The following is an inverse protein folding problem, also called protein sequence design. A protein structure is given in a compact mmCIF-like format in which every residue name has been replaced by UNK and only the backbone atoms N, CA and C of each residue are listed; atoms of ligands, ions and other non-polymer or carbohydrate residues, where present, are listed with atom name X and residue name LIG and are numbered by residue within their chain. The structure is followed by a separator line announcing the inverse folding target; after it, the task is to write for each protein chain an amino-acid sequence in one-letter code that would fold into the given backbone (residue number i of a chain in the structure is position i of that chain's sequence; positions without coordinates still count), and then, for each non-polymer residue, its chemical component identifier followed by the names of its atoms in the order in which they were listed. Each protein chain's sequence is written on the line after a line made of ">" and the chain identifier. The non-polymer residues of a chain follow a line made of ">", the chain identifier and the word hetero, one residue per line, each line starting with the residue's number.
data_IF_824722748384
#
_entry.id   IF_824722748384
#
_cell.length_a   1.000
_cell.length_b   1.000
_cell.length_c   1.000
_cell.angle_alpha   90.00
_cell.angle_beta   90.00
_cell.angle_gamma   90.00
#
_symmetry.space_group_name_H-M   'P 1'
#
loop_
_entity.id
_entity.type
_entity.pdbx_description
1 polymer ?
#
# COMPACT_ATOMS: atom_id res chain seq x y z
N UNK A 1 22.21 -7.76 -38.94
CA UNK A 1 22.83 -6.87 -37.50
C UNK A 1 21.46 -8.64 -36.90
N UNK A 2 21.62 -9.43 -35.91
CA UNK A 2 20.81 -10.53 -35.63
C UNK A 2 19.56 -9.58 -34.69
N UNK A 3 18.41 -9.58 -34.66
CA UNK A 3 17.16 -9.23 -33.80
C UNK A 3 17.60 -9.88 -32.59
N UNK A 4 18.41 -9.00 -31.83
CA UNK A 4 18.34 -9.80 -30.35
C UNK A 4 17.01 -10.12 -29.52
N UNK A 5 16.76 -10.95 -29.32
CA UNK A 5 15.36 -11.66 -29.00
C UNK A 5 15.01 -10.94 -27.18
N UNK A 6 14.07 -10.44 -27.61
CA UNK A 6 14.12 -9.64 -25.82
C UNK A 6 13.48 -10.50 -24.62
N UNK A 7 13.95 -10.73 -23.68
CA UNK A 7 13.53 -11.33 -22.46
C UNK A 7 12.40 -11.32 -21.87
N UNK A 8 12.17 -12.15 -21.24
CA UNK A 8 10.95 -12.00 -20.71
C UNK A 8 10.43 -10.74 -19.74
N UNK A 9 11.48 -10.47 -19.13
CA UNK A 9 11.60 -8.56 -18.17
C UNK A 9 11.76 -8.05 -19.37
N UNK A 10 12.27 -8.06 -20.70
CA UNK A 10 11.97 -6.45 -21.66
C UNK A 10 10.91 -6.52 -22.05
N UNK A 11 10.31 -7.69 -22.22
CA UNK A 11 8.74 -7.73 -23.30
C UNK A 11 8.03 -7.24 -22.47
N UNK A 12 7.71 -7.68 -20.96
CA UNK A 12 6.64 -7.40 -19.62
C UNK A 12 7.04 -6.08 -19.41
N UNK A 13 8.11 -5.20 -19.28
CA UNK A 13 8.38 -4.26 -18.45
C UNK A 13 8.03 -3.10 -19.77
N UNK A 14 8.01 -3.21 -21.20
CA UNK A 14 7.58 -2.64 -21.98
C UNK A 14 6.22 -2.18 -22.01
N UNK A 15 5.50 -3.01 -21.28
CA UNK A 15 3.95 -2.81 -21.65
C UNK A 15 3.81 -1.50 -20.65
N UNK A 16 3.04 -0.78 -21.28
CA UNK A 16 2.20 0.90 -20.39
C UNK A 16 1.04 -0.11 -20.04
N UNK A 17 0.65 0.26 -19.02
CA UNK A 17 -0.34 -0.04 -17.08
C UNK A 17 -0.57 0.93 -17.25
N UNK A 18 -0.49 2.34 -17.62
CA UNK A 18 -1.21 3.25 -16.98
C UNK A 18 -2.71 3.60 -16.89
N UNK A 19 -3.33 3.37 -18.02
CA UNK A 19 -4.50 2.88 -18.08
C UNK A 19 -5.05 1.86 -17.33
N UNK A 20 -4.60 0.85 -16.60
CA UNK A 20 -4.97 -0.26 -15.58
C UNK A 20 -4.57 0.21 -14.12
N UNK A 21 -3.85 1.11 -13.85
CA UNK A 21 -3.79 1.35 -12.74
C UNK A 21 -5.01 1.58 -11.64
N UNK A 22 -5.04 1.28 -10.61
CA UNK A 22 -6.00 1.60 -9.65
C UNK A 22 -5.31 2.06 -8.89
N UNK A 23 -5.50 3.27 -8.15
CA UNK A 23 -5.40 3.90 -6.33
C UNK A 23 -6.28 4.19 -5.65
N UNK A 24 -5.70 3.39 -4.28
CA UNK A 24 -6.40 3.32 -3.13
C UNK A 24 -5.80 4.03 -2.52
N UNK A 25 -6.56 5.20 -1.93
CA UNK A 25 -6.21 6.25 -0.56
C UNK A 25 -6.21 5.62 0.99
N UNK A 26 -4.79 5.77 1.80
CA UNK A 26 -5.52 5.70 2.94
C UNK A 26 -4.45 6.10 3.71
N UNK A 27 -5.79 7.61 3.92
CA UNK A 27 -5.15 9.25 4.90
C UNK A 27 -4.51 9.29 3.14
N UNK A 28 -2.92 10.06 4.17
CA UNK A 28 -2.40 10.67 2.95
C UNK A 28 -1.99 9.60 1.60
N UNK A 29 -1.37 8.58 2.01
CA UNK A 29 -0.64 7.51 1.54
C UNK A 29 -1.46 7.09 0.52
N UNK A 30 -1.01 7.12 -0.94
CA UNK A 30 -1.93 6.48 -1.98
C UNK A 30 -0.94 5.46 -2.79
N UNK A 31 -1.30 4.24 -2.83
CA UNK A 31 -0.86 2.78 -3.67
C UNK A 31 -1.55 3.05 -4.49
N UNK A 32 -0.36 2.54 -5.54
CA UNK A 32 -0.99 2.02 -6.83
C UNK A 32 -1.21 0.55 -7.45
N UNK A 33 -1.68 0.12 -7.70
CA UNK A 33 -2.43 -1.34 -8.15
C UNK A 33 -2.48 -1.97 -9.38
N UNK A 34 -2.19 -3.34 -10.19
CA UNK A 34 -2.92 -3.50 -11.31
C UNK A 34 -4.17 -4.60 -10.54
N UNK A 35 -5.30 -5.06 -11.24
CA UNK A 35 -5.98 -5.87 -11.08
C UNK A 35 -5.59 -7.22 -11.43
N UNK A 36 -5.83 -8.12 -10.49
CA UNK A 36 -4.96 -9.25 -10.36
C UNK A 36 -6.11 -10.01 -11.59
N UNK A 37 -6.95 -10.16 -12.28
CA UNK A 37 -7.31 -10.59 -13.42
C UNK A 37 -6.66 -9.94 -14.48
N UNK A 38 -6.80 -8.53 -14.78
CA UNK A 38 -5.75 -8.36 -15.74
C UNK A 38 -4.33 -8.53 -15.68
N UNK A 39 -3.74 -8.37 -14.62
CA UNK A 39 -2.15 -8.59 -14.96
C UNK A 39 -1.83 -9.96 -15.54
N UNK A 40 -2.85 -11.08 -14.60
CA UNK A 40 -2.54 -12.43 -15.21
C UNK A 40 -3.43 -12.73 -16.42
N UNK A 41 -3.99 -12.00 -16.40
CA UNK A 41 -4.63 -12.38 -18.44
C UNK A 41 -3.22 -11.62 -19.30
N UNK A 42 -2.92 -10.66 -18.87
CA UNK A 42 -2.15 -10.23 -19.76
C UNK A 42 -0.69 -10.84 -19.84
N UNK A 43 -0.47 -11.29 -18.97
CA UNK A 43 0.87 -12.33 -18.47
C UNK A 43 0.57 -13.61 -19.22
N UNK A 44 -0.20 -13.98 -19.31
CA UNK A 44 -0.75 -15.32 -19.86
C UNK A 44 -0.99 -14.91 -21.42
N UNK A 45 -1.65 -13.78 -22.03
CA UNK A 45 -0.89 -13.72 -23.68
C UNK A 45 0.24 -13.79 -24.21
N UNK A 46 1.24 -13.21 -23.67
CA UNK A 46 2.50 -13.40 -24.03
C UNK A 46 2.93 -14.66 -23.63
N UNK A 47 2.76 -15.23 -22.37
CA UNK A 47 3.47 -16.36 -21.85
C UNK A 47 2.32 -17.51 -21.50
N UNK A 48 1.52 -18.38 -22.61
CA UNK A 48 0.36 -19.13 -22.58
C UNK A 48 1.03 -20.39 -21.61
N UNK A 49 2.32 -20.58 -21.55
CA UNK A 49 2.53 -21.88 -20.65
C UNK A 49 2.93 -21.47 -19.08
N UNK A 50 2.92 -19.80 -18.74
CA UNK A 50 2.84 -19.46 -17.75
C UNK A 50 2.19 -20.24 -16.48
N UNK A 51 2.18 -20.28 -15.17
CA UNK A 51 1.86 -21.18 -14.18
C UNK A 51 2.18 -20.26 -12.94
N UNK A 52 1.45 -20.06 -12.10
CA UNK A 52 1.36 -20.16 -11.04
C UNK A 52 1.27 -20.56 -9.36
N UNK A 53 1.67 -20.45 -8.33
CA UNK A 53 1.20 -21.43 -7.05
C UNK A 53 0.68 -20.40 -6.05
N UNK A 54 -0.39 -20.94 -5.42
CA UNK A 54 -0.09 -20.05 -4.03
C UNK A 54 0.13 -21.59 -3.04
N UNK A 55 0.96 -21.26 -2.69
CA UNK A 55 1.81 -21.94 -1.45
C UNK A 55 0.90 -22.23 -0.12
N UNK A 56 1.24 -23.87 0.15
CA UNK A 56 0.31 -24.15 0.96
C UNK A 56 1.17 -24.86 2.42
N UNK A 57 0.73 -24.68 3.17
CA UNK A 57 1.40 -24.53 4.56
C UNK A 57 0.93 -26.13 5.65
N UNK A 58 1.50 -27.18 6.12
CA UNK A 58 0.67 -27.84 6.89
C UNK A 58 0.71 -27.21 8.17
N UNK A 59 -0.31 -27.01 8.89
CA UNK A 59 -0.98 -26.42 10.47
C UNK A 59 -0.16 -27.53 11.20
N UNK A 60 -0.66 -27.35 12.84
CA UNK A 60 -0.28 -27.73 13.83
C UNK A 60 -1.49 -28.81 13.72
N UNK A 61 -2.69 -28.73 13.41
CA UNK A 61 -3.54 -29.68 13.37
C UNK A 61 -3.45 -30.89 11.77
N UNK A 62 -2.69 -30.61 11.17
CA UNK A 62 -2.00 -31.08 10.37
C UNK A 62 -3.13 -30.74 8.58
N UNK A 63 -3.74 -29.58 9.24
CA UNK A 63 -4.77 -28.97 7.70
C UNK A 63 -3.73 -28.38 7.08
N UNK A 64 -4.00 -28.49 5.41
CA UNK A 64 -2.94 -27.11 4.76
C UNK A 64 -3.45 -26.08 4.09
N UNK A 65 -3.17 -25.03 4.83
CA UNK A 65 -3.31 -23.59 4.86
C UNK A 65 -2.58 -22.68 3.49
N UNK A 66 -3.28 -21.99 2.87
CA UNK A 66 -2.68 -20.89 2.53
C UNK A 66 -1.88 -19.54 2.50
N UNK A 67 -1.16 -19.70 4.01
CA UNK A 67 -0.54 -19.02 5.12
C UNK A 67 0.23 -19.59 5.68
N UNK A 68 1.34 -18.58 5.99
CA UNK A 68 1.63 -19.06 7.60
C UNK A 68 1.50 -18.22 8.54
N UNK A 69 1.43 -18.84 9.51
CA UNK A 69 0.96 -17.93 10.70
C UNK A 69 1.73 -17.78 12.15
N UNK A 70 2.09 -16.87 12.49
CA UNK A 70 2.67 -16.17 14.24
C UNK A 70 2.18 -15.60 14.74
N UNK A 71 1.84 -16.07 16.23
CA UNK A 71 0.75 -15.35 16.93
C UNK A 71 1.59 -13.78 16.99
N UNK A 72 3.16 -13.70 17.05
CA UNK A 72 3.73 -12.51 17.43
C UNK A 72 3.80 -11.21 16.35
N UNK A 73 3.49 -12.16 15.19
CA UNK A 73 3.63 -10.67 13.54
C UNK A 73 2.82 -11.38 12.60
N UNK A 74 2.20 -12.44 12.86
CA UNK A 74 0.73 -12.11 12.17
C UNK A 74 1.04 -13.21 11.08
N UNK A 75 0.38 -12.94 9.99
CA UNK A 75 0.33 -14.18 9.10
C UNK A 75 0.98 -13.68 7.50
N UNK A 76 1.52 -14.71 7.14
CA UNK A 76 2.46 -14.26 5.57
C UNK A 76 1.67 -15.46 4.57
N UNK A 77 1.09 -14.96 3.71
CA UNK A 77 0.53 -15.35 2.28
C UNK A 77 1.94 -15.48 1.34
N UNK A 78 2.28 -16.51 0.22
CA UNK A 78 3.52 -16.74 -0.49
C UNK A 78 2.65 -17.35 -2.12
N UNK A 79 3.74 -16.95 -3.12
CA UNK A 79 3.33 -16.99 -4.04
C UNK A 79 4.16 -17.21 -5.09
N UNK A 80 4.21 -18.37 -6.13
CA UNK A 80 5.42 -18.73 -7.16
C UNK A 80 4.48 -18.64 -8.49
N UNK A 81 5.32 -17.74 -9.21
CA UNK A 81 5.09 -17.65 -10.41
C UNK A 81 6.12 -18.23 -11.50
N UNK A 82 5.60 -19.26 -12.46
CA UNK A 82 6.92 -19.48 -13.13
C UNK A 82 6.23 -19.28 -15.16
N UNK A 83 7.83 -18.83 -15.29
CA UNK A 83 7.42 -18.77 -16.74
C UNK A 83 9.19 -19.25 -17.56
N UNK A 84 9.21 -19.76 -18.78
CA UNK A 84 10.27 -19.97 -19.43
C UNK A 84 11.22 -21.03 -18.32
N UNK A 85 10.84 -21.71 -17.65
CA UNK A 85 11.69 -22.56 -16.61
C UNK A 85 12.00 -22.27 -15.53
N UNK A 86 11.90 -20.01 -15.27
CA UNK A 86 12.10 -19.03 -14.29
C UNK A 86 11.43 -19.25 -13.52
N UNK A 87 11.25 -19.75 -11.96
CA UNK A 87 10.39 -19.70 -11.37
C UNK A 87 10.62 -18.00 -10.08
N UNK A 88 10.38 -17.39 -9.96
CA UNK A 88 10.16 -16.25 -8.47
C UNK A 88 9.25 -16.88 -7.90
N UNK A 89 9.63 -16.94 -6.51
CA UNK A 89 8.78 -16.91 -5.23
C UNK A 89 8.56 -14.95 -4.38
N UNK A 90 7.14 -15.26 -3.79
CA UNK A 90 7.10 -13.73 -3.24
C UNK A 90 6.36 -14.05 -2.48
N UNK A 91 6.13 -12.98 -1.12
CA UNK A 91 5.26 -13.30 0.21
C UNK A 91 5.06 -11.76 0.11
N UNK A 92 3.93 -11.85 1.08
CA UNK A 92 3.31 -10.68 1.14
C UNK A 92 2.66 -10.76 2.98
N UNK A 93 2.61 -10.18 3.82
CA UNK A 93 1.74 -9.74 4.95
C UNK A 93 0.58 -9.69 5.31
N UNK A 94 -0.19 -10.72 5.33
CA UNK A 94 -1.70 -9.75 5.79
C UNK A 94 -2.25 -8.75 6.45
N UNK A 95 -2.88 -8.11 5.92
CA UNK A 95 -2.80 -6.18 6.78
C UNK A 95 -4.10 -5.76 6.20
N UNK A 96 -4.46 -5.08 6.99
CA UNK A 96 -5.69 -4.12 6.92
C UNK A 96 -5.56 -3.15 6.04
N UNK A 97 -6.80 -2.41 5.99
CA UNK A 97 -6.60 -1.14 5.15
C UNK A 97 -5.76 0.25 5.23
N UNK A 98 -5.02 -0.19 6.49
CA UNK A 98 -4.02 1.04 6.86
C UNK A 98 -2.48 0.59 6.89
N UNK A 99 -2.40 -0.90 6.18
CA UNK A 99 -1.27 -1.81 5.83
C UNK A 99 -0.39 -1.92 7.73
N UNK A 100 -1.57 -2.45 8.20
CA UNK A 100 -0.87 -2.96 9.64
C UNK A 100 -1.43 -4.32 9.25
N UNK A 101 -0.20 -5.27 9.90
CA UNK A 101 0.06 -6.54 9.94
C UNK A 101 -1.31 -7.11 11.02
N UNK A 102 -2.26 -8.00 10.33
CA UNK A 102 -3.55 -8.08 11.18
C UNK A 102 -3.24 -9.51 11.82
N UNK A 103 -3.66 -10.10 12.96
CA UNK A 103 -3.12 -11.15 13.33
C UNK A 103 -4.54 -12.06 14.19
N UNK A 104 -4.43 -13.26 14.91
CA UNK A 104 -5.22 -13.85 15.21
C UNK A 104 -5.82 -13.54 16.36
N UNK A 105 -5.90 -12.59 17.07
CA UNK A 105 -6.34 -11.70 18.21
C UNK A 105 -6.41 -9.97 17.23
N UNK A 106 -7.72 -9.27 17.69
CA UNK A 106 -7.22 -7.83 17.40
C UNK A 106 -6.34 -7.60 18.90
N UNK A 107 -5.86 -6.37 18.57
CA UNK A 107 -4.66 -5.37 18.88
C UNK A 107 -5.08 -4.15 19.24
N UNK A 108 -4.61 -3.08 19.99
CA UNK A 108 -4.26 -2.01 20.28
C UNK A 108 -3.20 -1.45 20.05
N UNK A 109 -3.14 -0.10 19.12
CA UNK A 109 -1.80 0.57 18.98
C UNK A 109 -1.48 1.79 18.84
N UNK A 110 -0.56 2.64 20.23
CA UNK A 110 -0.59 4.40 20.37
C UNK A 110 -0.12 4.55 18.96
N UNK A 111 -0.81 5.68 18.26
CA UNK A 111 -0.52 6.67 17.42
C UNK A 111 0.43 7.61 17.89
N UNK A 112 1.30 8.27 17.57
CA UNK A 112 1.61 9.83 17.98
C UNK A 112 1.05 10.96 18.27
N UNK A 113 -0.17 11.28 17.18
CA UNK A 113 -0.28 12.20 17.25
C UNK A 113 -2.41 11.67 17.41
N UNK A 114 -3.12 10.31 17.18
CA UNK A 114 -4.38 10.17 16.96
C UNK A 114 -5.17 9.37 17.92
N UNK A 115 -4.17 9.10 18.80
CA UNK A 115 -4.28 8.35 20.52
C UNK A 115 -4.11 7.08 19.62
N UNK A 116 -5.40 5.79 20.24
CA UNK A 116 -5.09 4.82 20.32
C UNK A 116 -5.73 4.02 19.29
N UNK A 117 -5.44 2.99 18.19
CA UNK A 117 -5.80 2.46 17.06
C UNK A 117 -6.02 1.31 17.60
N UNK A 118 -6.96 0.46 16.64
CA UNK A 118 -6.95 -0.76 17.13
C UNK A 118 -7.15 -1.93 15.68
N UNK A 119 -6.39 -2.67 15.34
CA UNK A 119 -6.55 -3.60 14.28
C UNK A 119 -7.48 -4.74 14.71
N UNK A 120 -8.16 -5.17 13.50
CA UNK A 120 -8.74 -6.17 13.91
C UNK A 120 -8.25 -7.23 13.30
N UNK A 121 -8.79 -8.71 14.07
CA UNK A 121 -8.21 -10.05 14.01
C UNK A 121 -8.70 -10.17 12.06
N UNK A 122 -7.93 -11.03 11.49
CA UNK A 122 -7.39 -11.48 10.34
C UNK A 122 -8.78 -12.76 10.01
N UNK A 123 -9.37 -11.93 8.80
CA UNK A 123 -10.32 -12.97 8.43
C UNK A 123 -9.67 -13.33 6.83
N UNK A 124 -10.40 -14.68 6.80
CA UNK A 124 -10.32 -15.35 4.89
C UNK A 124 -10.13 -14.20 3.83
N UNK A 125 -11.05 -13.20 3.94
CA UNK A 125 -11.27 -12.58 3.27
C UNK A 125 -9.84 -11.77 3.07
N UNK A 126 -9.13 -11.23 3.68
CA UNK A 126 -7.76 -10.42 4.32
C UNK A 126 -7.15 -11.52 3.91
N UNK A 127 -6.78 -12.52 3.87
CA UNK A 127 -6.28 -13.24 3.31
C UNK A 127 -5.89 -13.44 1.96
N UNK A 128 -7.08 -13.41 1.46
CA UNK A 128 -7.47 -14.05 0.16
C UNK A 128 -7.38 -12.45 -0.98
N UNK A 129 -7.37 -11.38 -0.05
CA UNK A 129 -6.66 -10.11 -0.59
C UNK A 129 -5.58 -10.12 -0.46
N UNK A 130 -4.67 -10.59 0.42
CA UNK A 130 -3.11 -10.49 0.67
C UNK A 130 -2.61 -11.79 -0.90
N UNK A 131 -3.03 -12.91 -0.68
CA UNK A 131 -2.39 -13.83 -1.87
C UNK A 131 -2.61 -12.85 -3.19
N UNK A 132 -4.16 -12.74 -3.55
CA UNK A 132 -4.00 -11.85 -5.25
C UNK A 132 -2.78 -10.56 -5.21
N UNK A 133 -2.63 -9.75 -3.89
CA UNK A 133 -1.63 -8.70 -4.14
C UNK A 133 -0.52 -8.97 -4.38
N UNK A 134 -0.08 -10.14 -3.41
CA UNK A 134 1.46 -11.10 -3.33
C UNK A 134 1.39 -11.53 -5.02
N UNK A 135 0.70 -12.51 -5.99
CA UNK A 135 0.70 -12.56 -6.88
C UNK A 135 0.77 -11.23 -7.90
N UNK A 136 0.07 -10.37 -7.58
CA UNK A 136 0.40 -9.28 -8.76
C UNK A 136 1.73 -8.78 -8.63
N UNK A 137 2.30 -8.51 -7.46
CA UNK A 137 3.76 -8.60 -6.75
C UNK A 137 4.47 -9.40 -7.79
N UNK A 138 4.46 -10.47 -7.74
CA UNK A 138 4.97 -11.58 -7.68
C UNK A 138 5.51 -11.65 -9.92
N UNK A 139 4.18 -11.28 -10.79
CA UNK A 139 3.87 -11.14 -11.58
C UNK A 139 4.77 -9.48 -12.00
N UNK A 140 4.93 -8.46 -11.27
CA UNK A 140 5.73 -7.43 -11.47
C UNK A 140 7.14 -8.13 -11.18
N UNK A 141 7.84 -8.96 -10.90
CA UNK A 141 8.85 -9.45 -10.23
C UNK A 141 9.72 -9.90 -11.91
N UNK A 142 8.71 -10.02 -12.88
CA UNK A 142 8.70 -10.39 -14.32
C UNK A 142 8.24 -9.32 -15.53
N UNK A 143 8.37 -8.33 -14.83
CA UNK A 143 8.52 -6.92 -15.39
C UNK A 143 6.91 -6.25 -15.79
N UNK A 144 5.69 -6.51 -15.51
CA UNK A 144 4.70 -6.09 -15.46
C UNK A 144 4.14 -4.94 -14.65
N UNK A 145 4.31 -3.75 -15.04
CA UNK A 145 3.89 -3.08 -14.19
C UNK A 145 4.58 -2.14 -13.10
N UNK A 146 5.85 -2.84 -13.06
CA UNK A 146 7.14 -3.39 -11.78
C UNK A 146 7.06 -1.71 -11.35
N UNK A 147 7.05 -0.75 -12.10
CA UNK A 147 7.18 0.67 -12.36
C UNK A 147 6.03 1.60 -11.32
N UNK A 148 5.13 1.05 -11.16
CA UNK A 148 3.92 1.21 -10.21
C UNK A 148 4.32 1.14 -8.44
N UNK A 149 5.17 0.29 -8.13
CA UNK A 149 5.43 -0.16 -6.66
C UNK A 149 6.97 0.35 -6.69
N UNK A 150 7.19 1.34 -7.32
CA UNK A 150 8.37 2.24 -6.92
C UNK A 150 8.50 2.96 -6.33
N UNK A 151 8.56 3.37 -4.78
CA UNK A 151 8.72 4.21 -4.00
C UNK A 151 7.49 3.66 -2.68
N UNK A 152 7.05 2.43 -2.52
CA UNK A 152 6.47 2.05 -1.68
C UNK A 152 7.23 1.96 -0.45
N UNK A 153 8.61 1.41 -0.55
CA UNK A 153 9.46 1.40 0.23
C UNK A 153 9.93 2.65 1.02
N UNK A 154 9.79 3.45 0.64
CA UNK A 154 10.17 5.27 0.55
C UNK A 154 9.60 5.26 2.01
N UNK A 155 10.12 5.94 3.02
CA UNK A 155 9.62 6.09 4.34
C UNK A 155 8.20 7.08 4.35
N UNK A 156 7.13 6.68 5.53
CA UNK A 156 5.77 7.13 5.51
C UNK A 156 6.06 8.79 6.22
N UNK A 157 5.79 9.56 5.13
CA UNK A 157 6.00 10.80 5.95
C UNK A 157 5.04 10.85 7.13
N UNK A 158 5.63 11.10 8.23
CA UNK A 158 4.96 11.29 9.62
C UNK A 158 3.55 11.80 9.71
N UNK A 159 2.74 10.61 10.06
CA UNK A 159 1.66 11.44 9.86
C UNK A 159 1.04 12.59 10.54
N UNK A 160 0.83 13.62 10.17
CA UNK A 160 0.38 14.74 10.34
C UNK A 160 -0.80 14.37 11.44
N UNK A 161 -0.78 15.04 12.41
CA UNK A 161 -2.35 15.14 13.00
C UNK A 161 -3.91 15.38 12.54
N UNK A 162 -4.67 15.00 12.64
CA UNK A 162 -6.18 15.12 11.71
C UNK A 162 -6.70 16.15 12.59
N UNK A 163 -6.88 17.21 12.53
CA UNK A 163 -6.89 18.28 13.14
C UNK A 163 -8.31 18.76 12.26
N UNK A 164 -9.37 19.52 12.85
CA UNK A 164 -10.18 20.03 12.16
C UNK A 164 -9.43 21.46 11.87
N UNK A 165 -10.16 21.93 10.46
CA UNK A 165 -10.00 23.23 10.23
C UNK A 165 -9.64 24.40 10.96
N UNK A 166 -10.32 24.96 11.84
CA UNK A 166 -10.61 25.54 12.79
C UNK A 166 -9.37 25.24 13.84
N UNK A 167 -9.06 23.85 14.45
CA UNK A 167 -8.10 23.07 15.18
C UNK A 167 -6.90 23.63 14.60
N UNK A 168 -6.54 23.13 13.57
CA UNK A 168 -5.31 23.65 12.45
C UNK A 168 -5.09 25.53 12.62
N UNK A 169 -5.90 26.16 12.30
CA UNK A 169 -5.88 27.97 12.44
C UNK A 169 -5.62 27.81 13.80
N UNK A 170 -6.57 27.74 14.58
CA UNK A 170 -5.85 27.79 15.86
C UNK A 170 -4.67 27.78 16.38
N UNK A 171 -3.83 26.01 16.62
CA UNK A 171 -2.71 25.52 16.01
C UNK A 171 -1.11 26.61 15.79
N UNK A 172 -1.91 27.05 15.05
CA UNK A 172 -0.77 28.09 14.28
C UNK A 172 -0.90 29.46 14.77
N UNK A 173 -2.07 29.78 15.14
CA UNK A 173 -1.84 31.21 15.84
C UNK A 173 -1.43 30.97 17.36
N UNK A 174 -1.56 29.63 17.61
CA UNK A 174 -0.68 29.66 19.26
C UNK A 174 0.67 29.83 19.16
N UNK A 175 1.18 29.49 17.94
CA UNK A 175 2.39 29.37 17.41
C UNK A 175 3.38 30.38 17.22
N UNK A 176 2.37 31.28 16.73
CA UNK A 176 2.30 32.38 15.31
C UNK A 176 1.50 33.69 16.04
N UNK A 177 1.34 34.67 16.80
CA UNK A 177 0.07 35.28 17.34
C UNK A 177 0.35 36.34 16.11
N UNK A 178 1.48 36.75 15.84
CA UNK A 178 1.46 38.09 15.01
C UNK A 178 0.65 37.99 13.94
N UNK A 179 0.67 36.77 13.23
CA UNK A 179 -0.02 36.41 11.91
C UNK A 179 -1.41 36.31 12.37
N UNK A 180 -2.14 36.90 13.12
CA UNK A 180 -3.51 37.06 13.42
C UNK A 180 -4.68 37.92 12.55
N UNK A 181 -3.56 38.81 12.22
CA UNK A 181 -4.17 40.49 11.25
C UNK A 181 -4.30 39.62 9.91
N UNK A 182 -3.58 38.62 9.46
CA UNK A 182 -3.41 37.83 7.88
C UNK A 182 -4.11 36.56 8.04
N UNK A 183 -4.43 36.43 8.77
CA UNK A 183 -5.05 34.97 8.90
C UNK A 183 -6.93 35.74 8.65
N UNK A 184 -6.88 36.83 9.56
CA UNK A 184 -8.02 37.44 9.40
C UNK A 184 -8.72 37.75 8.33
N UNK A 185 -7.01 37.87 7.44
CA UNK A 185 -7.85 38.89 6.01
C UNK A 185 -7.90 37.31 5.29
N UNK A 186 -7.45 36.28 5.26
CA UNK A 186 -7.26 35.24 4.53
C UNK A 186 -8.83 34.89 4.70
N UNK A 187 -9.31 34.82 5.71
CA UNK A 187 -11.05 34.78 5.83
C UNK A 187 -11.51 35.41 5.13
N UNK A 188 -11.90 36.33 5.08
CA UNK A 188 -12.56 37.31 4.05
C UNK A 188 -12.55 36.96 2.56
N UNK A 189 -11.62 36.11 1.94
CA UNK A 189 -11.31 36.12 0.29
C UNK A 189 -11.25 34.26 0.44
N UNK A 190 -10.72 33.72 1.17
CA UNK A 190 -10.81 32.57 1.37
C UNK A 190 -11.55 31.71 2.06
N UNK A 191 -12.16 30.09 1.48
CA UNK A 191 -12.75 29.29 2.31
C UNK A 191 -11.44 28.66 4.33
N UNK A 192 -12.38 28.64 5.06
CA UNK A 192 -11.56 28.21 5.93
C UNK A 192 -10.53 27.12 5.94
N UNK A 193 -11.28 26.06 5.06
CA UNK A 193 -10.22 25.17 4.64
C UNK A 193 -9.02 25.11 3.64
N UNK A 194 -9.03 26.01 2.81
CA UNK A 194 -8.04 26.72 1.65
C UNK A 194 -6.88 27.21 3.01
N UNK A 195 -7.21 28.44 4.06
CA UNK A 195 -7.17 28.66 5.21
C UNK A 195 -5.71 28.31 5.93
N UNK A 196 -6.77 26.99 6.23
CA UNK A 196 -6.40 26.03 7.16
C UNK A 196 -5.28 25.15 6.62
N UNK A 197 -5.00 24.63 5.35
CA UNK A 197 -4.39 23.80 4.61
C UNK A 197 -2.93 24.59 4.16
N UNK A 198 -2.88 26.22 3.69
CA UNK A 198 -1.66 27.46 3.90
C UNK A 198 -1.35 27.55 5.55
N UNK A 199 -1.94 27.42 6.35
CA UNK A 199 -1.32 27.57 7.89
C UNK A 199 -0.33 26.31 8.25
N UNK A 200 -1.07 25.36 7.20
CA UNK A 200 -0.52 23.53 8.04
C UNK A 200 0.91 23.41 7.81
N UNK A 201 1.14 24.23 6.66
CA UNK A 201 2.85 23.97 6.48
C UNK A 201 3.70 25.11 7.08
N UNK A 202 2.87 25.95 8.51
CA UNK A 202 4.03 26.12 9.23
C UNK A 202 3.80 25.80 10.35
N UNK A 203 3.07 24.82 11.09
CA UNK A 203 3.30 24.77 11.93
C UNK A 203 4.28 23.75 12.30
N UNK A 204 5.16 23.74 13.54
CA UNK A 204 6.13 22.98 14.33
C UNK A 204 5.35 22.05 14.80
N UNK A 205 5.33 20.70 14.20
CA UNK A 205 4.30 19.80 14.74
C UNK A 205 4.95 19.18 16.28
N UNK A 206 6.10 19.69 16.56
CA UNK A 206 6.93 18.89 17.92
C UNK A 206 6.44 19.85 19.03
N UNK A 207 5.45 20.79 18.86
CA UNK A 207 5.20 21.88 19.53
C UNK A 207 3.73 21.96 20.09
#
# INVERSE_FOLDING_TARGET
>A
MADKEKSVFELLNSIDVSDKVEKKKSGKNELSYLSWTWAWSEFKKKFPKATYEIKKFVSKDGNELPYMHDSTTGFMVFTSVTVDDVTHEMWLPVMDGANKAMKDKPYKYMTKYNGEKSVEQASMFDVNKAIMRCLVKNIAMFGLGLYIYAGEDLPEEPPQPQLSDAELIAKYLKQHPENKPNVDEFLKTKSEHEVAEMMKAYIDWSK
#
